data_IF_996448735117
#
_entry.id   IF_996448735117
#
_cell.length_a   1.000
_cell.length_b   1.000
_cell.length_c   1.000
_cell.angle_alpha   90.00
_cell.angle_beta   90.00
_cell.angle_gamma   90.00
#
_symmetry.space_group_name_H-M   'P 1'
#
loop_
_entity.id
_entity.type
_entity.pdbx_description
1 polymer ?
#
# COMPACT_ATOMS: atom_id res chain seq x y z
N UNK A 1 -10.73 -39.82 45.80
CA UNK A 1 -11.77 -39.44 45.01
C UNK A 1 -11.26 -38.16 43.92
N UNK A 2 -10.27 -38.23 42.99
CA UNK A 2 -8.94 -37.46 42.29
C UNK A 2 -10.00 -36.08 41.16
N UNK A 3 -9.38 -35.26 41.42
CA UNK A 3 -10.06 -33.47 40.65
C UNK A 3 -9.47 -33.82 39.01
N UNK A 4 -10.35 -33.58 38.26
CA UNK A 4 -9.86 -33.72 37.35
C UNK A 4 -10.47 -32.73 36.41
N UNK A 5 -9.27 -31.16 37.08
CA UNK A 5 -10.14 -29.99 35.97
C UNK A 5 -9.62 -30.20 34.30
N UNK A 6 -10.42 -30.11 33.76
CA UNK A 6 -10.33 -29.88 32.29
C UNK A 6 -9.72 -28.18 31.86
N UNK A 7 -8.56 -28.14 31.35
CA UNK A 7 -7.90 -26.77 30.80
C UNK A 7 -9.27 -26.62 29.34
N UNK A 8 -9.50 -25.43 29.32
CA UNK A 8 -10.40 -25.48 28.33
C UNK A 8 -8.73 -24.97 27.27
N UNK A 9 -8.84 -25.85 26.33
CA UNK A 9 -7.63 -25.75 25.28
C UNK A 9 -8.12 -24.42 24.57
N UNK A 10 -6.58 -24.11 25.22
CA UNK A 10 -6.51 -22.88 23.96
C UNK A 10 -6.38 -23.09 22.55
N UNK A 11 -7.50 -22.02 21.91
CA UNK A 11 -6.98 -21.93 20.99
C UNK A 11 -5.79 -21.35 20.32
N UNK A 12 -5.30 -22.65 19.80
CA UNK A 12 -4.26 -23.03 18.94
C UNK A 12 -5.09 -22.06 17.70
N UNK A 13 -4.56 -21.10 16.67
CA UNK A 13 -4.82 -21.22 15.52
C UNK A 13 -3.54 -21.58 15.31
N UNK A 14 -3.38 -22.56 14.34
CA UNK A 14 -2.72 -23.32 13.41
C UNK A 14 -2.58 -22.37 12.09
N UNK A 15 -1.45 -21.05 11.98
CA UNK A 15 -1.51 -20.07 11.05
C UNK A 15 -0.56 -21.43 9.74
N UNK A 16 -1.61 -22.35 9.48
CA UNK A 16 -1.40 -23.28 8.47
C UNK A 16 -0.15 -22.25 7.14
N UNK A 17 1.16 -22.67 7.00
CA UNK A 17 1.45 -21.71 6.07
C UNK A 17 1.89 -22.50 4.58
N UNK A 18 -0.09 -22.81 3.96
CA UNK A 18 -0.52 -23.10 2.88
C UNK A 18 -0.54 -21.76 1.77
N UNK A 19 0.78 -22.01 1.06
CA UNK A 19 0.82 -21.02 0.06
C UNK A 19 1.91 -19.80 0.34
N UNK A 20 3.00 -20.19 1.00
CA UNK A 20 3.97 -19.04 0.92
C UNK A 20 4.52 -19.23 -0.95
N UNK A 21 3.66 -19.05 -1.88
CA UNK A 21 4.35 -19.15 -3.10
C UNK A 21 5.95 -18.77 -3.12
N UNK A 22 6.81 -19.42 -3.49
CA UNK A 22 8.13 -18.59 -3.83
C UNK A 22 8.27 -18.06 -4.39
N UNK A 23 8.31 -16.44 -4.39
CA UNK A 23 8.47 -15.18 -4.76
C UNK A 23 9.96 -15.24 -5.70
N UNK A 24 9.28 -16.01 -7.09
CA UNK A 24 10.19 -15.89 -8.11
C UNK A 24 11.16 -14.40 -8.19
N UNK A 25 12.50 -14.82 -7.59
CA UNK A 25 13.52 -13.61 -7.92
C UNK A 25 13.18 -12.98 -9.27
N UNK A 26 12.71 -11.97 -9.45
CA UNK A 26 12.59 -11.54 -10.82
C UNK A 26 13.50 -11.03 -11.19
N UNK A 27 14.89 -11.45 -11.78
CA UNK A 27 15.96 -10.87 -12.42
C UNK A 27 15.34 -9.01 -12.60
N UNK A 28 16.05 -8.55 -11.19
CA UNK A 28 15.98 -6.99 -11.52
C UNK A 28 16.72 -6.43 -13.54
N UNK A 29 16.01 -5.85 -14.49
CA UNK A 29 16.83 -4.98 -15.64
C UNK A 29 18.22 -4.91 -15.10
N UNK A 30 19.05 -4.62 -15.74
CA UNK A 30 20.54 -4.98 -15.48
C UNK A 30 20.33 -2.89 -16.07
N UNK A 31 19.83 -2.35 -16.16
CA UNK A 31 20.09 -1.41 -16.84
C UNK A 31 18.62 -0.16 -15.82
N UNK A 32 18.33 -0.73 -14.74
CA UNK A 32 17.38 0.23 -13.97
C UNK A 32 18.28 1.10 -12.79
N UNK A 33 18.79 2.86 -13.26
CA UNK A 33 18.86 3.70 -11.84
C UNK A 33 18.82 3.10 -10.74
N UNK A 34 19.42 3.06 -10.07
CA UNK A 34 19.15 3.12 -8.10
C UNK A 34 18.02 4.14 -7.91
N UNK A 35 18.08 5.39 -8.36
CA UNK A 35 17.03 6.52 -8.32
C UNK A 35 15.72 6.01 -8.59
N UNK A 36 15.70 5.04 -9.96
CA UNK A 36 14.20 4.66 -10.49
C UNK A 36 13.65 3.53 -9.78
N UNK A 37 14.86 3.08 -9.03
CA UNK A 37 14.44 1.56 -7.76
C UNK A 37 13.91 2.19 -6.99
N UNK A 38 14.58 3.25 -6.48
CA UNK A 38 14.19 3.70 -5.16
C UNK A 38 13.19 4.34 -5.25
N UNK A 39 12.33 4.92 -6.19
CA UNK A 39 11.35 6.23 -6.44
C UNK A 39 9.86 4.87 -6.83
N UNK A 40 10.54 3.99 -7.52
CA UNK A 40 9.50 2.69 -7.70
C UNK A 40 8.94 2.32 -5.72
N UNK A 41 9.66 2.08 -4.99
CA UNK A 41 9.70 1.27 -3.61
C UNK A 41 8.79 2.31 -3.08
N UNK A 42 9.07 3.95 -3.96
CA UNK A 42 8.19 4.87 -3.04
C UNK A 42 6.58 4.91 -3.29
N UNK A 43 6.70 5.00 -4.79
CA UNK A 43 4.93 4.61 -5.34
C UNK A 43 4.38 3.65 -4.90
N UNK A 44 5.13 2.48 -4.96
CA UNK A 44 4.89 1.04 -4.17
C UNK A 44 3.77 1.43 -2.85
N UNK A 45 4.69 2.25 -1.71
CA UNK A 45 4.37 1.97 -0.71
C UNK A 45 3.50 3.10 -0.74
N UNK A 46 3.25 4.24 -1.35
CA UNK A 46 2.40 4.94 -1.74
C UNK A 46 0.57 4.89 -1.89
N UNK A 47 1.15 3.89 -2.77
CA UNK A 47 -0.44 3.49 -3.34
C UNK A 47 -1.37 2.24 -2.25
N UNK A 48 0.01 1.89 -1.85
CA UNK A 48 -0.56 0.46 -0.58
C UNK A 48 -1.33 1.81 0.44
N UNK A 49 -0.56 2.62 0.96
CA UNK A 49 -1.49 3.43 1.79
C UNK A 49 -2.42 4.64 1.47
N UNK A 50 -2.46 4.68 0.26
CA UNK A 50 -3.63 5.34 -0.37
C UNK A 50 -5.29 4.39 -0.31
N UNK A 51 -4.62 3.10 -0.73
CA UNK A 51 -5.60 2.21 -0.75
C UNK A 51 -5.86 1.47 0.74
N UNK A 52 -5.09 1.65 1.82
CA UNK A 52 -5.83 1.46 3.31
C UNK A 52 -6.36 2.50 3.65
N UNK A 53 -6.04 3.67 3.28
CA UNK A 53 -6.94 4.59 3.87
C UNK A 53 -8.38 4.79 3.13
N UNK A 54 -8.31 4.91 2.00
CA UNK A 54 -9.64 4.32 1.28
C UNK A 54 -10.46 3.53 1.87
N UNK A 55 -10.31 2.52 2.56
CA UNK A 55 -10.86 1.27 2.88
C UNK A 55 -11.65 1.52 4.63
N UNK A 56 -11.12 2.57 5.04
CA UNK A 56 -11.54 3.32 6.03
C UNK A 56 -12.97 4.08 5.81
N UNK A 57 -13.65 4.43 4.53
CA UNK A 57 -14.48 5.06 4.10
C UNK A 57 -15.59 4.43 4.76
N UNK A 58 -16.87 4.44 5.41
CA UNK A 58 -17.69 3.79 5.63
C UNK A 58 -18.78 3.21 4.29
N UNK A 59 -18.81 4.61 3.49
CA UNK A 59 -19.97 4.55 2.50
C UNK A 59 -19.12 3.88 1.28
N UNK A 60 -20.12 2.50 1.31
CA UNK A 60 -19.01 1.39 -0.04
C UNK A 60 -19.17 2.15 -1.39
N UNK A 61 -19.71 3.04 -1.89
CA UNK A 61 -20.27 3.79 -3.39
C UNK A 61 -18.81 4.39 -3.27
N UNK A 62 -18.61 5.97 -2.55
CA UNK A 62 -17.42 6.41 -2.76
C UNK A 62 -16.22 5.62 -2.30
N UNK A 63 -16.38 4.67 -1.48
CA UNK A 63 -14.83 4.26 -1.57
C UNK A 63 -14.31 3.55 -2.57
N UNK A 64 -15.72 2.70 -3.46
CA UNK A 64 -15.52 1.90 -5.13
C UNK A 64 -14.89 3.20 -5.78
N UNK A 65 -15.16 4.44 -6.17
CA UNK A 65 -15.00 5.28 -6.88
C UNK A 65 -13.64 5.87 -6.35
N UNK A 66 -13.80 6.38 -5.60
CA UNK A 66 -12.07 6.63 -5.03
C UNK A 66 -10.96 5.44 -5.39
N UNK A 67 -11.32 4.47 -4.65
CA UNK A 67 -10.79 3.51 -5.19
C UNK A 67 -9.58 3.15 -6.86
N UNK A 68 -11.37 3.43 -7.42
CA UNK A 68 -11.04 3.28 -9.25
C UNK A 68 -10.45 4.45 -9.83
N UNK A 69 -10.49 5.50 -9.36
CA UNK A 69 -9.89 6.73 -9.34
C UNK A 69 -8.12 6.94 -9.09
N UNK A 70 -7.93 6.72 -7.60
CA UNK A 70 -6.46 5.95 -7.57
C UNK A 70 -6.09 5.09 -8.31
N UNK A 71 -6.53 3.96 -8.89
CA UNK A 71 -6.18 3.27 -9.49
C UNK A 71 -5.76 3.76 -11.18
N UNK A 72 -6.47 4.67 -11.54
CA UNK A 72 -6.20 5.46 -12.87
C UNK A 72 -5.24 6.54 -12.85
N UNK A 73 -5.08 6.80 -11.61
CA UNK A 73 -4.10 8.00 -11.69
C UNK A 73 -2.45 7.61 -11.69
N UNK A 74 -2.59 5.94 -10.87
CA UNK A 74 -1.47 5.73 -11.34
C UNK A 74 -0.84 4.53 -12.22
N UNK A 75 -1.88 4.59 -12.86
CA UNK A 75 -1.62 3.68 -14.41
C UNK A 75 -1.42 4.80 -15.53
N UNK A 76 -2.03 6.16 -15.31
CA UNK A 76 -1.68 7.01 -16.02
C UNK A 76 0.10 7.47 -16.16
N UNK A 77 0.41 7.47 -14.81
CA UNK A 77 1.73 7.81 -14.34
C UNK A 77 2.88 6.74 -15.03
N UNK A 78 2.09 5.48 -15.22
CA UNK A 78 3.16 4.07 -15.32
C UNK A 78 4.41 4.11 -17.10
N UNK A 79 3.38 5.67 -17.69
CA UNK A 79 4.36 5.68 -19.08
C UNK A 79 5.42 7.05 -18.73
N UNK A 80 5.17 7.34 -18.14
CA UNK A 80 6.17 8.38 -17.56
C UNK A 80 7.65 8.13 -17.32
N UNK A 81 8.35 7.80 -18.25
CA UNK A 81 10.28 7.39 -18.30
C UNK A 81 10.91 8.38 -17.40
N UNK A 82 10.85 9.76 -17.30
CA UNK A 82 11.47 10.71 -16.69
C UNK A 82 11.28 10.46 -15.57
N UNK A 83 12.05 10.29 -14.33
CA UNK A 83 12.18 10.03 -13.25
C UNK A 83 12.08 11.28 -12.35
N UNK A 84 12.80 12.19 -12.64
CA UNK A 84 11.86 13.25 -11.67
C UNK A 84 10.75 14.07 -11.90
N UNK A 85 10.14 13.99 -13.19
CA UNK A 85 8.66 14.27 -13.19
C UNK A 85 7.77 12.71 -13.15
N UNK A 86 8.13 11.94 -12.54
CA UNK A 86 7.45 10.59 -11.73
C UNK A 86 7.23 10.99 -10.46
N UNK A 87 8.55 11.70 -9.98
CA UNK A 87 8.77 12.29 -8.52
C UNK A 87 7.83 13.26 -8.18
N UNK A 88 7.98 14.17 -8.93
CA UNK A 88 7.27 15.71 -8.76
C UNK A 88 5.76 15.02 -8.92
N UNK A 89 5.39 13.81 -10.28
CA UNK A 89 3.62 13.17 -9.79
C UNK A 89 3.31 13.13 -8.04
N UNK A 90 4.52 11.94 -7.77
CA UNK A 90 4.16 11.26 -7.00
C UNK A 90 3.40 12.38 -5.80
N UNK A 91 4.62 13.57 -5.61
CA UNK A 91 4.71 14.68 -4.57
C UNK A 91 3.37 15.14 -4.69
N UNK A 92 2.77 15.54 -5.93
CA UNK A 92 1.35 16.23 -6.25
C UNK A 92 0.49 15.11 -5.72
N UNK A 93 0.74 13.62 -6.71
CA UNK A 93 -0.88 12.99 -5.73
C UNK A 93 -0.93 13.13 -4.29
N UNK A 94 0.17 12.61 -3.59
CA UNK A 94 0.14 12.67 -2.22
C UNK A 94 -0.36 14.04 -1.68
N UNK A 95 -0.28 15.26 -2.02
CA UNK A 95 -0.78 16.33 -0.92
C UNK A 95 -2.31 16.34 -1.96
N UNK A 96 -2.57 16.60 -3.29
CA UNK A 96 -4.03 16.35 -3.69
C UNK A 96 -4.49 15.40 -2.66
N UNK A 97 -4.28 14.08 -2.40
CA UNK A 97 -5.15 12.61 -1.79
C UNK A 97 -5.16 13.47 -0.52
N UNK A 98 -3.77 13.57 0.22
CA UNK A 98 -4.11 14.14 1.81
C UNK A 98 -5.51 15.41 1.88
N UNK A 99 -5.29 16.07 0.75
CA UNK A 99 -6.18 17.38 1.11
C UNK A 99 -7.59 16.70 1.00
N UNK A 100 -8.10 15.58 -0.24
CA UNK A 100 -8.92 15.40 -0.04
C UNK A 100 -9.39 14.50 0.75
N UNK A 101 -8.88 13.19 1.71
CA UNK A 101 -8.80 12.66 2.88
C UNK A 101 -9.14 13.39 3.79
N UNK A 102 -8.35 14.58 4.29
CA UNK A 102 -8.64 15.47 5.30
C UNK A 102 -10.28 15.83 5.12
N UNK A 103 -11.00 16.51 4.00
CA UNK A 103 -11.97 16.40 3.66
C UNK A 103 -13.21 15.68 4.33
N UNK A 104 -12.87 14.06 4.14
CA UNK A 104 -13.55 13.08 4.27
C UNK A 104 -12.94 13.09 5.37
N UNK A 105 -12.56 13.47 6.47
CA UNK A 105 -12.20 13.47 7.95
C UNK A 105 -11.67 12.03 8.57
N UNK A 106 -10.52 11.99 7.33
CA UNK A 106 -9.46 10.56 7.50
C UNK A 106 -7.95 11.29 7.22
N UNK A 107 -7.21 10.44 7.90
CA UNK A 107 -6.19 10.48 8.42
C UNK A 107 -5.18 10.06 7.81
N UNK A 108 -4.07 10.34 6.67
CA UNK A 108 -3.61 9.99 5.24
C UNK A 108 -2.22 9.32 6.73
N UNK A 109 -1.65 8.10 6.83
CA UNK A 109 -0.35 8.21 7.34
C UNK A 109 0.78 8.88 6.55
N UNK A 110 1.92 9.39 7.38
CA UNK A 110 2.92 10.21 6.96
C UNK A 110 3.73 9.49 5.85
N UNK A 111 4.04 10.19 5.22
CA UNK A 111 4.94 9.19 3.68
C UNK A 111 6.13 9.95 4.24
N UNK A 112 6.62 9.74 4.56
CA UNK A 112 7.98 10.29 4.68
C UNK A 112 9.45 9.25 3.95
N UNK A 113 9.50 10.06 2.57
CA UNK A 113 10.32 10.01 1.76
C UNK A 113 11.76 9.85 2.33
N UNK A 114 12.16 9.93 3.02
CA UNK A 114 13.82 10.45 3.69
C UNK A 114 13.83 9.59 4.85
N UNK A 115 12.96 8.97 5.58
CA UNK A 115 13.68 7.81 6.46
C UNK A 115 14.24 6.92 5.91
N UNK A 116 15.66 7.21 5.93
CA UNK A 116 16.77 6.45 5.91
C UNK A 116 16.99 5.13 7.36
#
# INVERSE_FOLDING_TARGET
MLRRTTPLRYFATSITNSSVKRLRHRKLNDDISFEDFILKGQVLQTYRDMLRTLQKIPDASARTELHDFVKSEFKAAQNTKDVHLRRSQLIGGIREFKSLTNSLGLSMPEIDFVRK
#
